data_IF_853077282326
#
_entry.id   IF_853077282326
#
_cell.length_a   1.000
_cell.length_b   1.000
_cell.length_c   1.000
_cell.angle_alpha   90.00
_cell.angle_beta   90.00
_cell.angle_gamma   90.00
#
_symmetry.space_group_name_H-M   'P 1'
#
loop_
_entity.id
_entity.type
_entity.pdbx_description
1 polymer ?
#
# COMPACT_ATOMS: atom_id res chain seq x y z
N UNK A 1 0.63 -24.04 -16.91
CA UNK A 1 0.27 -23.18 -16.88
C UNK A 1 0.50 -22.30 -17.11
N UNK A 2 0.23 -21.21 -18.00
CA UNK A 2 0.95 -20.12 -19.06
C UNK A 2 1.21 -19.15 -17.52
N UNK A 3 2.15 -18.29 -17.84
CA UNK A 3 2.56 -17.30 -17.19
C UNK A 3 1.10 -16.11 -16.81
N UNK A 4 0.96 -15.98 -15.01
CA UNK A 4 -0.23 -14.79 -14.95
C UNK A 4 0.23 -13.68 -15.97
N UNK A 5 -0.90 -12.76 -16.13
CA UNK A 5 -0.56 -11.46 -16.80
C UNK A 5 0.26 -10.51 -15.86
N UNK A 6 0.20 -10.50 -14.60
CA UNK A 6 0.59 -9.94 -14.07
C UNK A 6 2.37 -9.92 -13.86
N UNK A 7 2.44 -11.46 -13.58
CA UNK A 7 3.67 -11.59 -13.61
C UNK A 7 4.60 -11.74 -14.87
N UNK A 8 3.82 -11.32 -16.46
CA UNK A 8 4.25 -10.96 -17.86
C UNK A 8 4.40 -9.57 -18.04
N UNK A 9 3.37 -8.58 -17.06
CA UNK A 9 4.02 -7.32 -17.08
C UNK A 9 5.10 -6.81 -16.44
N UNK A 10 5.02 -7.52 -15.04
CA UNK A 10 6.30 -7.21 -14.50
C UNK A 10 7.56 -7.56 -14.92
N UNK A 11 7.21 -8.56 -15.75
CA UNK A 11 8.88 -9.10 -15.88
C UNK A 11 9.31 -8.30 -17.36
N UNK A 12 8.18 -7.88 -18.01
CA UNK A 12 8.58 -6.71 -18.90
C UNK A 12 8.92 -5.35 -18.54
N UNK A 13 7.72 -4.99 -17.33
CA UNK A 13 8.54 -3.64 -16.90
C UNK A 13 10.04 -3.59 -16.63
N UNK A 14 10.37 -4.82 -15.88
CA UNK A 14 11.89 -5.14 -15.80
C UNK A 14 12.51 -5.35 -16.78
N UNK A 15 12.33 -6.02 -17.42
CA UNK A 15 13.65 -6.22 -18.67
C UNK A 15 13.54 -4.70 -19.16
N UNK A 16 13.14 -4.05 -19.67
CA UNK A 16 12.76 -2.96 -20.60
C UNK A 16 12.70 -1.51 -19.74
N UNK A 17 13.37 -1.67 -18.49
CA UNK A 17 13.75 -0.58 -17.66
C UNK A 17 12.13 0.85 -17.40
N UNK A 18 11.12 -0.49 -17.10
CA UNK A 18 10.11 0.54 -16.74
C UNK A 18 10.13 0.80 -14.90
N UNK A 19 9.69 -0.32 -14.33
CA UNK A 19 9.82 -0.73 -13.07
C UNK A 19 10.57 -1.81 -12.47
N UNK A 20 11.62 -1.63 -11.12
CA UNK A 20 12.48 -2.13 -10.48
C UNK A 20 11.67 -2.28 -8.93
N UNK A 21 12.06 -3.70 -8.46
CA UNK A 21 11.57 -3.83 -6.93
C UNK A 21 12.82 -2.71 -6.27
N UNK A 22 12.54 -2.30 -5.26
CA UNK A 22 13.23 -1.18 -4.77
C UNK A 22 14.36 -2.01 -3.58
N UNK A 23 15.52 -1.57 -3.37
CA UNK A 23 16.70 -2.45 -2.95
C UNK A 23 16.67 -3.83 -3.09
N UNK A 24 16.42 -4.33 -4.48
CA UNK A 24 16.36 -5.50 -5.09
C UNK A 24 17.58 -6.59 -4.60
N UNK A 25 18.65 -5.83 -4.69
CA UNK A 25 20.22 -6.06 -4.44
C UNK A 25 20.33 -7.04 -2.96
N UNK A 26 19.56 -6.38 -1.84
CA UNK A 26 19.51 -6.35 -0.40
C UNK A 26 18.45 -7.35 -0.27
N UNK A 27 17.34 -7.93 -0.98
CA UNK A 27 16.16 -8.85 -1.18
C UNK A 27 15.25 -8.11 -1.25
N UNK A 28 14.91 -6.72 -1.56
CA UNK A 28 13.39 -6.05 -1.87
C UNK A 28 13.16 -5.53 -0.35
N UNK A 29 12.58 -4.58 -0.34
CA UNK A 29 11.20 -4.13 0.53
C UNK A 29 9.94 -4.53 -0.14
N UNK A 30 8.73 -5.17 0.29
CA UNK A 30 7.29 -5.41 -0.68
C UNK A 30 6.71 -3.55 -0.66
N UNK A 31 6.25 -3.31 -1.50
CA UNK A 31 5.67 -1.77 -1.06
C UNK A 31 6.10 -0.99 -2.19
N UNK A 32 7.79 -0.66 -2.30
CA UNK A 32 8.28 0.16 -2.86
C UNK A 32 9.05 -0.33 -4.46
N UNK A 33 8.97 0.57 -4.95
CA UNK A 33 9.61 -0.09 -6.69
C UNK A 33 10.29 1.51 -6.92
N UNK A 34 11.04 1.34 -8.00
CA UNK A 34 12.19 2.25 -8.50
C UNK A 34 11.93 2.60 -9.77
N UNK A 35 11.40 3.57 -10.56
CA UNK A 35 10.96 3.72 -11.95
C UNK A 35 12.08 3.97 -12.71
N UNK A 36 12.29 2.98 -13.88
CA UNK A 36 13.59 2.70 -14.38
C UNK A 36 13.89 4.27 -15.66
N UNK A 37 14.58 4.24 -16.92
CA UNK A 37 14.52 5.24 -17.34
C UNK A 37 13.28 5.63 -18.40
N UNK A 38 12.81 4.18 -19.13
CA UNK A 38 11.16 4.74 -19.64
C UNK A 38 10.10 4.88 -18.33
N UNK A 39 10.13 4.25 -17.09
CA UNK A 39 9.44 4.40 -16.21
C UNK A 39 9.25 6.17 -16.03
N UNK A 40 10.69 6.38 -15.91
CA UNK A 40 10.76 7.86 -15.30
C UNK A 40 10.32 8.38 -16.11
N UNK A 41 10.24 8.81 -17.46
CA UNK A 41 9.71 9.46 -18.74
C UNK A 41 8.33 9.10 -18.65
N UNK A 42 7.55 7.86 -18.75
CA UNK A 42 6.40 7.50 -18.76
C UNK A 42 5.42 8.46 -17.78
N UNK A 43 6.00 7.92 -16.33
CA UNK A 43 5.36 9.02 -14.86
C UNK A 43 5.69 10.36 -15.58
N UNK A 44 6.73 11.13 -15.91
CA UNK A 44 6.34 12.91 -16.21
C UNK A 44 5.65 12.44 -17.29
N UNK A 45 5.57 12.09 -18.20
CA UNK A 45 4.67 12.42 -19.18
C UNK A 45 2.78 12.26 -18.81
N UNK A 46 2.44 11.19 -17.63
CA UNK A 46 1.20 10.91 -17.18
C UNK A 46 0.85 12.41 -16.40
N UNK A 47 1.79 12.57 -15.82
CA UNK A 47 1.36 14.31 -14.86
C UNK A 47 2.04 15.30 -15.54
N UNK A 48 2.52 15.09 -16.98
CA UNK A 48 2.49 16.73 -17.52
C UNK A 48 0.81 16.21 -18.54
N UNK A 49 0.18 15.31 -19.05
CA UNK A 49 -0.89 15.61 -19.33
C UNK A 49 -2.08 15.86 -18.41
N UNK A 50 -1.91 15.31 -16.84
CA UNK A 50 -2.27 15.84 -15.62
C UNK A 50 -2.08 17.47 -15.75
N UNK A 51 -1.45 18.24 -15.51
CA UNK A 51 -1.02 19.32 -14.75
C UNK A 51 -1.70 20.33 -16.19
N UNK A 52 -1.86 19.96 -17.69
CA UNK A 52 -2.22 20.32 -18.76
C UNK A 52 -3.55 20.40 -18.65
N UNK A 53 -4.33 19.03 -18.04
CA UNK A 53 -5.94 19.15 -18.38
C UNK A 53 -6.43 20.52 -16.76
N UNK A 54 -5.69 20.38 -15.71
CA UNK A 54 -5.98 20.99 -14.15
C UNK A 54 -5.32 22.30 -14.18
N UNK A 55 -4.80 23.04 -14.47
CA UNK A 55 -4.06 24.04 -14.29
C UNK A 55 -4.25 24.82 -15.46
N UNK A 56 -4.51 24.04 -17.04
CA UNK A 56 -4.93 25.06 -17.75
C UNK A 56 -6.18 25.19 -18.22
N UNK A 57 -6.75 24.18 -18.09
CA UNK A 57 -7.90 23.90 -18.22
C UNK A 57 -9.30 25.01 -17.07
N UNK A 58 -8.79 23.63 -15.68
CA UNK A 58 -9.78 24.44 -14.15
C UNK A 58 -8.88 25.50 -13.53
N UNK A 59 -7.81 25.91 -14.47
CA UNK A 59 -7.45 26.79 -13.62
C UNK A 59 -6.80 26.73 -12.72
N UNK A 60 -6.42 25.74 -12.07
CA UNK A 60 -5.83 25.30 -10.40
C UNK A 60 -4.70 26.11 -10.49
N UNK A 61 -3.90 26.63 -9.30
CA UNK A 61 -2.74 27.17 -9.37
C UNK A 61 -1.74 25.88 -8.16
N UNK A 62 -0.92 25.37 -8.76
CA UNK A 62 -0.03 24.60 -8.75
C UNK A 62 0.70 25.15 -7.25
N UNK A 63 1.01 24.22 -6.36
CA UNK A 63 2.01 24.72 -4.83
C UNK A 63 2.35 23.41 -4.69
N UNK A 64 4.05 23.61 -4.34
CA UNK A 64 4.89 22.29 -3.71
C UNK A 64 4.99 22.67 -2.06
N UNK A 65 4.39 21.82 -1.31
CA UNK A 65 4.88 21.90 0.42
C UNK A 65 5.27 20.42 0.98
N UNK A 66 6.17 20.65 1.81
CA UNK A 66 6.88 19.80 2.28
C UNK A 66 6.01 18.16 2.92
N UNK A 67 7.29 16.98 2.89
CA UNK A 67 6.33 15.72 3.01
C UNK A 67 5.82 15.73 4.22
N UNK A 68 7.32 16.38 5.07
CA UNK A 68 7.14 16.58 6.56
C UNK A 68 6.71 17.12 7.30
N UNK A 69 5.33 16.93 8.26
CA UNK A 69 4.26 17.26 8.65
C UNK A 69 3.90 17.55 9.66
N UNK A 70 3.31 19.03 10.46
CA UNK A 70 3.61 18.59 11.98
C UNK A 70 2.39 17.42 12.53
N UNK A 71 2.46 17.41 13.45
CA UNK A 71 1.65 16.39 14.22
C UNK A 71 0.12 17.23 14.06
N UNK A 72 -0.15 18.41 15.00
CA UNK A 72 -1.67 19.32 15.17
C UNK A 72 -1.93 19.19 13.57
N UNK A 73 -1.11 19.39 12.35
CA UNK A 73 -1.92 19.51 11.02
C UNK A 73 -2.78 18.26 10.97
N UNK A 74 -1.97 17.23 11.10
CA UNK A 74 -2.39 15.63 10.88
C UNK A 74 -3.74 15.44 12.26
N UNK A 75 -3.58 15.73 13.45
CA UNK A 75 -4.97 16.02 13.95
C UNK A 75 -5.79 16.70 14.18
N UNK A 76 -5.96 18.08 13.33
CA UNK A 76 -6.93 19.04 13.12
C UNK A 76 -7.58 18.19 12.10
N UNK A 77 -6.84 17.46 10.94
CA UNK A 77 -7.42 16.99 9.76
C UNK A 77 -8.21 15.48 9.81
N UNK A 78 -7.83 15.32 11.60
CA UNK A 78 -8.17 13.76 11.71
C UNK A 78 -7.68 12.64 11.33
N UNK A 79 -6.56 12.41 11.01
CA UNK A 79 -5.91 11.64 10.07
C UNK A 79 -5.05 10.73 11.32
N UNK A 80 -4.63 11.58 12.41
CA UNK A 80 -4.43 10.82 13.78
C UNK A 80 -4.97 10.01 13.92
N UNK A 81 -6.33 9.62 13.96
CA UNK A 81 -8.10 8.82 14.60
C UNK A 81 -8.35 8.20 13.80
N UNK A 82 -8.48 8.68 12.12
CA UNK A 82 -9.14 8.10 11.28
C UNK A 82 -8.46 6.92 10.32
N UNK A 83 -7.20 7.59 10.06
CA UNK A 83 -6.42 7.53 8.96
C UNK A 83 -5.75 5.51 9.45
N UNK A 84 -7.06 4.65 9.88
CA UNK A 84 -6.05 3.62 10.30
C UNK A 84 -6.64 1.83 9.59
N UNK A 85 -6.20 1.21 9.21
CA UNK A 85 -7.27 -0.07 8.89
C UNK A 85 -6.69 -1.09 9.98
N UNK A 86 -8.01 -1.89 9.68
CA UNK A 86 -8.29 -3.18 10.56
C UNK A 86 -7.38 -4.56 10.83
N UNK A 87 -6.55 -5.18 11.86
CA UNK A 87 -5.63 -5.51 11.00
C UNK A 87 -5.43 -6.83 12.57
N UNK A 88 -5.22 -8.36 11.87
CA UNK A 88 -5.16 -9.25 12.67
C UNK A 88 -3.55 -9.52 13.05
N UNK A 89 -3.39 -10.49 13.78
CA UNK A 89 -1.97 -11.12 13.95
C UNK A 89 -1.42 -12.33 14.03
N UNK A 90 -0.57 -13.02 13.33
CA UNK A 90 -0.19 -14.34 13.36
C UNK A 90 1.07 -14.53 14.62
N UNK A 91 0.27 -15.12 15.46
CA UNK A 91 1.33 -15.80 16.66
C UNK A 91 3.13 -16.28 16.08
N UNK A 92 2.49 -17.40 14.65
CA UNK A 92 3.34 -18.23 14.44
C UNK A 92 4.45 -17.66 13.65
N UNK A 93 3.96 -16.49 12.41
CA UNK A 93 4.49 -16.38 11.33
C UNK A 93 5.02 -14.69 11.72
N UNK A 94 4.59 -14.10 12.70
CA UNK A 94 4.69 -12.71 13.53
C UNK A 94 4.43 -11.42 12.30
N UNK A 95 3.59 -11.98 11.24
CA UNK A 95 3.15 -11.08 10.35
C UNK A 95 1.66 -10.74 10.37
N UNK A 96 1.17 -9.58 10.48
CA UNK A 96 -0.31 -9.00 10.40
C UNK A 96 -1.00 -8.84 8.72
N UNK A 97 -2.16 -8.96 9.27
CA UNK A 97 -2.86 -8.87 7.85
C UNK A 97 -4.19 -7.95 7.92
N UNK A 98 -4.40 -7.62 6.80
CA UNK A 98 -5.30 -6.24 6.95
C UNK A 98 -6.77 -7.40 6.77
N UNK A 99 -8.10 -6.69 8.16
CA UNK A 99 -8.80 -7.80 8.06
C UNK A 99 -9.49 -8.18 6.61
N UNK A 100 -9.80 -7.18 6.26
CA UNK A 100 -10.59 -7.43 4.60
C UNK A 100 -9.53 -8.62 3.57
N UNK A 101 -8.48 -9.10 3.64
CA UNK A 101 -7.92 -9.79 3.08
C UNK A 101 -8.02 -11.10 3.68
N UNK A 102 -8.47 -11.21 4.80
CA UNK A 102 -8.19 -12.45 5.43
C UNK A 102 -10.14 -13.05 5.88
N UNK A 103 -10.75 -11.89 6.00
CA UNK A 103 -12.15 -12.57 6.51
C UNK A 103 -13.04 -11.86 5.01
N UNK A 104 -14.38 -13.13 5.82
CA UNK A 104 -15.54 -12.84 4.70
C UNK A 104 -16.33 -11.59 5.15
N UNK A 105 -16.64 -10.74 3.89
CA UNK A 105 -17.69 -9.71 4.00
C UNK A 105 -18.83 -10.14 4.88
N UNK A 106 -18.99 -8.63 6.34
CA UNK A 106 -20.27 -9.25 6.88
C UNK A 106 -19.95 -9.96 7.86
N UNK A 107 -18.84 -10.15 8.48
CA UNK A 107 -18.63 -11.07 9.72
C UNK A 107 -18.16 -10.11 10.91
N UNK A 108 -18.54 -9.87 11.87
CA UNK A 108 -17.77 -9.31 12.78
C UNK A 108 -16.30 -9.81 13.69
N UNK A 109 -15.20 -8.99 13.26
CA UNK A 109 -13.98 -9.25 13.45
C UNK A 109 -13.91 -9.79 14.85
N UNK A 110 -14.04 -9.24 15.41
CA UNK A 110 -13.72 -9.99 16.83
C UNK A 110 -14.36 -11.16 17.46
N UNK A 111 -15.90 -11.49 16.51
CA UNK A 111 -16.22 -12.81 16.90
C UNK A 111 -15.31 -13.77 15.93
N UNK A 112 -15.21 -13.51 14.69
CA UNK A 112 -14.68 -14.49 13.85
C UNK A 112 -12.95 -15.13 14.74
N UNK A 113 -12.40 -13.96 15.06
CA UNK A 113 -11.12 -14.23 15.85
C UNK A 113 -11.42 -15.65 17.49
N UNK A 114 -12.36 -14.65 18.16
CA UNK A 114 -12.77 -15.57 18.96
C UNK A 114 -13.15 -16.82 18.72
N UNK A 115 -14.01 -17.61 17.50
CA UNK A 115 -14.31 -18.67 17.17
C UNK A 115 -13.22 -19.50 16.40
N UNK A 116 -11.69 -18.81 16.59
CA UNK A 116 -11.11 -18.90 15.40
C UNK A 116 -11.18 -19.44 13.99
N UNK A 117 -12.25 -18.93 13.21
CA UNK A 117 -12.54 -18.74 12.01
C UNK A 117 -11.58 -18.20 10.99
N UNK A 118 -10.56 -17.17 11.04
CA UNK A 118 -9.63 -16.09 10.43
C UNK A 118 -8.53 -17.33 10.33
N UNK A 119 -7.84 -17.69 9.35
CA UNK A 119 -6.69 -18.39 9.05
C UNK A 119 -5.84 -17.60 8.52
N UNK A 120 -4.21 -17.91 9.26
CA UNK A 120 -2.85 -17.27 8.45
C UNK A 120 -3.03 -17.44 7.01
N UNK A 121 -2.73 -16.73 5.61
CA UNK A 121 -2.65 -17.32 4.89
C UNK A 121 -1.08 -18.02 4.17
N UNK A 122 -0.06 -17.70 5.10
CA UNK A 122 1.22 -18.25 4.66
C UNK A 122 1.72 -19.50 5.78
N UNK A 123 0.77 -19.95 6.78
CA UNK A 123 1.01 -20.72 7.64
C UNK A 123 -0.22 -21.60 8.31
N UNK A 124 -1.72 -21.11 8.06
CA UNK A 124 -2.33 -21.50 8.52
C UNK A 124 -3.18 -21.64 9.87
N UNK A 125 -2.18 -21.11 10.44
CA UNK A 125 -2.51 -20.69 11.94
C UNK A 125 -3.63 -19.91 12.28
N UNK A 126 -4.03 -19.76 13.73
CA UNK A 126 -4.89 -18.84 13.78
C UNK A 126 -4.90 -17.78 14.03
N UNK A 127 -5.15 -16.35 13.57
CA UNK A 127 -5.19 -15.28 13.44
C UNK A 127 -5.68 -14.86 15.20
N UNK A 128 -4.99 -13.54 15.46
CA UNK A 128 -5.29 -13.09 16.59
C UNK A 128 -5.10 -11.55 16.73
N UNK A 129 -5.20 -10.96 17.89
CA UNK A 129 -5.39 -9.56 18.25
C UNK A 129 -5.92 -8.67 17.68
N UNK A 130 -6.77 -8.57 17.09
CA UNK A 130 -7.57 -7.75 16.28
C UNK A 130 -7.57 -6.06 16.65
N UNK A 131 -7.13 -5.52 16.42
CA UNK A 131 -6.32 -4.16 16.37
C UNK A 131 -6.47 -3.06 15.36
N UNK A 132 -6.52 -1.41 15.57
CA UNK A 132 -6.22 -0.69 14.29
C UNK A 132 -4.90 -0.30 14.90
N UNK A 133 -4.12 -0.33 13.37
CA UNK A 133 -3.01 0.19 12.75
C UNK A 133 -3.04 1.93 12.19
N UNK A 134 -2.56 2.51 12.75
CA UNK A 134 -2.23 4.27 12.01
C UNK A 134 -1.54 4.27 10.57
N UNK A 135 -2.29 4.52 9.69
CA UNK A 135 -1.21 3.92 8.53
C UNK A 135 -0.31 4.96 8.13
N UNK A 136 -0.14 6.39 8.94
CA UNK A 136 1.09 7.38 8.94
C UNK A 136 2.34 7.11 9.34
N UNK A 137 3.15 7.53 8.72
CA UNK A 137 4.54 7.11 9.25
C UNK A 137 5.16 7.90 10.14
N UNK A 138 5.64 7.70 11.59
CA UNK A 138 6.08 8.49 12.29
C UNK A 138 7.80 8.66 11.97
N UNK A 139 7.93 9.96 12.32
CA UNK A 139 9.53 10.65 12.27
C UNK A 139 9.75 11.20 13.45
#
# INVERSE_FOLDING_TARGET
MGKDVYEKVMTLCKRRGFLYPSFEVYGGIAGFYDYGPLGSQLKRNVEDIWRSFYLMRDNCVEINTPTITLYEVLKASGHVDEFTDFVVDCRKCGKSYKVEDVAEKDVSVEEAVKEGKLRCPSCSSRLVNPHRVNLMFST
#
